data_IF_201683214929
#
_entry.id   IF_201683214929
#
_cell.length_a   1.000
_cell.length_b   1.000
_cell.length_c   1.000
_cell.angle_alpha   90.00
_cell.angle_beta   90.00
_cell.angle_gamma   90.00
#
_symmetry.space_group_name_H-M   'P 1'
#
loop_
_entity.id
_entity.type
_entity.pdbx_description
1 polymer ?
#
# COMPACT_ATOMS: atom_id res chain seq x y z
N UNK A 1 -39.57 -17.31 17.57
CA UNK A 1 -38.69 -16.08 16.77
C UNK A 1 -37.79 -16.26 18.33
N UNK A 2 -36.80 -15.98 18.55
CA UNK A 2 -35.98 -16.18 19.27
C UNK A 2 -36.09 -14.62 20.08
N UNK A 3 -35.86 -14.76 21.23
CA UNK A 3 -36.52 -12.99 21.90
C UNK A 3 -34.77 -12.84 22.33
N UNK A 4 -33.59 -13.06 22.16
CA UNK A 4 -32.50 -12.96 22.36
C UNK A 4 -32.23 -11.39 21.60
N UNK A 5 -31.82 -10.47 22.36
CA UNK A 5 -31.62 -9.15 21.87
C UNK A 5 -30.25 -8.93 20.55
N UNK A 6 -29.47 -9.86 20.76
CA UNK A 6 -28.36 -9.91 19.73
C UNK A 6 -28.83 -10.86 18.55
N UNK A 7 -29.76 -11.14 18.49
CA UNK A 7 -30.37 -12.27 17.20
C UNK A 7 -31.05 -11.16 16.93
N UNK A 8 -31.40 -9.44 17.10
CA UNK A 8 -32.59 -8.75 16.25
C UNK A 8 -31.33 -8.08 15.46
N UNK A 9 -32.02 -7.42 14.46
CA UNK A 9 -31.02 -6.83 13.11
C UNK A 9 -30.62 -5.67 13.73
N UNK A 10 -31.05 -4.93 14.79
CA UNK A 10 -30.89 -3.33 15.34
C UNK A 10 -29.80 -4.07 16.80
N UNK A 11 -29.96 -4.99 17.47
CA UNK A 11 -29.38 -5.64 17.93
C UNK A 11 -27.76 -6.39 17.74
N UNK A 12 -27.97 -6.54 16.15
CA UNK A 12 -26.70 -6.79 15.03
C UNK A 12 -25.55 -5.77 15.08
N UNK A 13 -26.79 -4.61 14.16
CA UNK A 13 -26.10 -3.46 13.92
C UNK A 13 -24.91 -2.55 15.12
N UNK A 14 -25.78 -2.34 16.40
CA UNK A 14 -25.04 -2.47 17.68
C UNK A 14 -24.21 -3.02 17.44
N UNK A 15 -23.95 -4.17 17.53
CA UNK A 15 -22.33 -4.81 18.08
C UNK A 15 -21.50 -4.57 16.93
N UNK A 16 -21.86 -4.80 15.50
CA UNK A 16 -21.05 -4.46 14.62
C UNK A 16 -19.89 -2.60 15.04
N UNK A 17 -21.36 -2.00 15.34
CA UNK A 17 -20.67 -0.75 15.32
C UNK A 17 -19.90 -0.65 16.28
N UNK A 18 -19.84 -1.20 17.58
CA UNK A 18 -19.40 -1.52 18.61
C UNK A 18 -17.90 -1.96 18.20
N UNK A 19 -17.56 -3.09 17.77
CA UNK A 19 -16.43 -3.54 17.19
C UNK A 19 -15.79 -2.96 16.28
N UNK A 20 -16.67 -2.14 15.00
CA UNK A 20 -15.96 -1.16 14.30
C UNK A 20 -15.21 -0.27 15.02
N UNK A 21 -15.55 0.52 16.14
CA UNK A 21 -15.08 1.59 16.89
C UNK A 21 -14.03 0.93 17.57
N UNK A 22 -13.74 -0.50 18.18
CA UNK A 22 -12.57 -0.86 19.09
C UNK A 22 -11.81 -0.96 17.85
N UNK A 23 -12.30 -1.89 16.99
CA UNK A 23 -10.79 -2.01 15.63
C UNK A 23 -10.25 -1.04 14.73
N UNK A 24 -11.46 0.44 15.27
CA UNK A 24 -10.53 1.53 14.70
C UNK A 24 -9.39 2.10 15.78
N UNK A 25 -10.08 2.04 16.93
CA UNK A 25 -9.12 2.17 18.36
C UNK A 25 -7.62 1.66 18.17
N UNK A 26 -7.69 0.14 18.25
CA UNK A 26 -6.38 -0.45 17.52
C UNK A 26 -5.79 -0.62 16.65
N UNK A 27 -6.19 -0.11 15.21
CA UNK A 27 -5.68 0.12 13.87
C UNK A 27 -5.05 1.35 13.80
N UNK A 28 -5.47 2.61 14.84
CA UNK A 28 -5.28 3.84 14.62
C UNK A 28 -3.15 3.37 15.57
N UNK A 29 -3.26 2.13 16.30
CA UNK A 29 -1.87 2.46 17.28
C UNK A 29 -1.22 1.47 16.04
N UNK A 30 -1.60 0.19 15.27
CA UNK A 30 -1.00 -0.02 14.26
C UNK A 30 -0.36 0.82 12.98
N UNK A 31 -0.97 1.51 12.61
CA UNK A 31 -0.63 3.10 11.53
C UNK A 31 0.50 3.77 12.19
N UNK A 32 0.29 3.78 13.43
CA UNK A 32 1.76 4.63 14.04
C UNK A 32 3.14 3.93 13.88
N UNK A 33 2.77 2.43 13.27
CA UNK A 33 4.52 2.17 13.46
C UNK A 33 4.34 1.83 11.79
N UNK A 34 3.45 1.38 11.48
CA UNK A 34 3.28 0.78 9.64
C UNK A 34 3.71 2.06 8.75
N UNK A 35 2.91 3.24 9.19
CA UNK A 35 3.02 4.41 8.53
C UNK A 35 4.70 4.89 7.97
N UNK A 36 5.22 4.80 9.21
CA UNK A 36 6.42 5.54 9.10
C UNK A 36 7.69 3.99 8.69
N UNK A 37 7.19 2.86 8.89
CA UNK A 37 8.16 1.83 8.44
C UNK A 37 7.67 1.77 7.08
N UNK A 38 6.69 2.26 6.12
CA UNK A 38 6.18 2.27 4.82
C UNK A 38 7.39 3.34 4.11
N UNK A 39 7.35 4.23 4.78
CA UNK A 39 8.08 5.74 4.26
C UNK A 39 9.30 5.55 4.42
N UNK A 40 9.93 4.63 5.50
CA UNK A 40 11.81 3.62 5.70
C UNK A 40 11.83 3.29 3.96
N UNK A 41 10.85 2.15 3.76
CA UNK A 41 10.85 1.40 2.82
C UNK A 41 11.34 1.86 1.43
N UNK A 42 10.21 3.59 1.81
CA UNK A 42 10.12 4.05 0.02
C UNK A 42 11.49 4.72 0.17
N UNK A 43 11.99 5.76 0.85
CA UNK A 43 13.17 6.11 1.04
C UNK A 43 14.27 5.26 0.53
N UNK A 44 14.38 4.03 1.40
CA UNK A 44 15.80 3.04 0.79
C UNK A 44 15.66 2.57 -0.52
N UNK A 45 14.31 2.46 -0.61
CA UNK A 45 13.99 1.63 -2.75
C UNK A 45 14.76 2.84 -3.49
N UNK A 46 14.07 4.32 -3.35
CA UNK A 46 13.95 4.95 -3.96
C UNK A 46 15.88 5.15 -3.95
N UNK A 47 16.78 4.98 -2.92
CA UNK A 47 18.02 5.16 -2.98
C UNK A 47 18.87 3.73 -3.86
N UNK A 48 18.30 2.68 -3.51
CA UNK A 48 18.81 1.74 -3.75
C UNK A 48 18.80 1.46 -5.00
N UNK A 49 17.38 1.89 -5.93
CA UNK A 49 17.35 1.96 -7.51
C UNK A 49 18.31 3.48 -8.59
N UNK A 50 18.36 4.39 -7.24
CA UNK A 50 19.23 5.01 -7.86
C UNK A 50 20.77 4.78 -7.56
N UNK A 51 21.57 4.17 -6.73
CA UNK A 51 22.42 3.61 -6.77
C UNK A 51 23.05 2.58 -7.69
N UNK A 52 21.80 1.61 -7.57
CA UNK A 52 22.00 0.84 -9.07
C UNK A 52 22.05 1.13 -10.39
N UNK A 53 21.00 2.23 -10.53
CA UNK A 53 21.50 3.06 -11.38
C UNK A 53 22.43 3.28 -12.11
N UNK A 54 23.43 4.21 -11.47
CA UNK A 54 24.32 4.73 -11.19
C UNK A 54 25.76 3.95 -11.58
N UNK A 55 25.48 3.01 -10.48
CA UNK A 55 26.44 1.76 -11.07
C UNK A 55 26.69 0.99 -12.40
N UNK A 56 24.89 0.74 -12.60
CA UNK A 56 24.99 -0.17 -13.89
C UNK A 56 25.04 0.78 -15.22
N UNK A 57 25.29 2.11 -14.39
CA UNK A 57 25.19 2.75 -16.56
C UNK A 57 26.48 2.78 -17.14
N UNK A 58 27.68 3.02 -16.31
CA UNK A 58 28.95 2.06 -17.53
C UNK A 58 29.13 0.80 -18.20
N UNK A 59 28.85 0.10 -17.15
CA UNK A 59 28.75 -1.35 -17.33
C UNK A 59 27.65 -2.15 -18.28
N UNK A 60 26.55 -1.62 -18.33
CA UNK A 60 25.10 -2.42 -18.98
C UNK A 60 24.27 -0.48 -19.24
N UNK A 61 24.25 -0.01 -19.80
CA UNK A 61 23.66 1.03 -19.95
C UNK A 61 21.83 0.76 -20.32
N UNK A 62 21.42 -0.13 -20.79
CA UNK A 62 20.48 -0.70 -21.25
C UNK A 62 19.22 -1.49 -20.05
N UNK A 63 20.16 -2.19 -19.04
CA UNK A 63 19.40 -2.78 -17.92
C UNK A 63 19.57 -1.35 -16.82
N UNK A 64 20.07 -0.14 -17.00
CA UNK A 64 19.88 1.13 -16.16
C UNK A 64 19.28 1.83 -16.43
N UNK A 65 19.13 1.90 -17.93
CA UNK A 65 17.75 2.75 -18.49
C UNK A 65 16.16 1.89 -18.08
N UNK A 66 16.31 0.74 -17.87
CA UNK A 66 15.28 0.19 -17.56
C UNK A 66 14.68 0.19 -15.88
N UNK A 67 15.89 0.13 -15.27
CA UNK A 67 15.89 0.69 -13.82
C UNK A 67 15.09 1.82 -13.43
N UNK A 68 15.93 3.25 -14.42
CA UNK A 68 15.46 4.35 -14.32
C UNK A 68 14.08 4.73 -14.67
N UNK A 69 13.65 3.63 -15.96
CA UNK A 69 11.89 3.87 -15.62
C UNK A 69 11.18 2.51 -14.60
N UNK A 70 11.32 1.76 -14.58
CA UNK A 70 10.63 1.48 -13.00
C UNK A 70 10.59 2.42 -11.72
N UNK A 71 11.78 3.02 -11.79
CA UNK A 71 12.12 3.73 -10.29
C UNK A 71 11.19 5.40 -10.65
N UNK A 72 11.36 5.52 -11.72
CA UNK A 72 9.99 6.34 -12.34
C UNK A 72 8.56 6.58 -11.54
N UNK A 73 8.18 4.88 -12.37
CA UNK A 73 6.96 4.44 -12.31
C UNK A 73 6.77 4.54 -10.54
N UNK A 74 7.65 4.09 -9.63
CA UNK A 74 7.50 4.04 -8.06
C UNK A 74 7.36 5.18 -7.56
N UNK A 75 8.08 5.80 -8.33
CA UNK A 75 8.25 7.20 -7.31
C UNK A 75 6.45 8.23 -7.66
N UNK A 76 5.57 7.63 -8.20
CA UNK A 76 4.32 8.43 -8.93
C UNK A 76 3.59 7.55 -7.69
N UNK A 77 4.01 6.42 -7.29
CA UNK A 77 2.77 5.82 -6.09
C UNK A 77 3.49 6.23 -4.67
N UNK A 78 4.83 6.34 -5.34
CA UNK A 78 5.26 7.11 -3.54
C UNK A 78 4.53 8.70 -3.08
N UNK A 79 4.80 9.35 -3.99
CA UNK A 79 3.94 10.88 -4.30
C UNK A 79 2.24 10.52 -3.60
N UNK A 80 1.60 9.39 -4.37
CA UNK A 80 0.30 9.58 -3.56
C UNK A 80 0.05 9.12 -2.57
N UNK A 81 1.23 7.80 -1.95
CA UNK A 81 0.94 8.25 -0.52
C UNK A 81 1.36 8.62 0.47
N UNK A 82 2.53 9.95 -0.11
CA UNK A 82 2.56 11.13 0.77
C UNK A 82 1.45 11.60 0.64
N UNK A 83 1.10 12.07 -0.19
CA UNK A 83 -0.51 12.69 -0.38
C UNK A 83 -1.79 12.37 0.34
N UNK A 84 -1.62 10.92 0.46
CA UNK A 84 -2.57 10.16 1.71
C UNK A 84 -1.92 10.56 2.71
N UNK A 85 -1.43 10.22 3.29
CA UNK A 85 -0.53 10.37 4.36
C UNK A 85 -0.92 11.33 4.87
N UNK A 86 -0.14 12.61 4.22
CA UNK A 86 -0.34 13.86 4.74
C UNK A 86 -1.91 14.10 4.89
N UNK A 87 -2.49 13.58 4.21
CA UNK A 87 -4.40 13.79 4.63
C UNK A 87 -4.51 13.33 5.77
N UNK A 88 -4.10 12.30 6.07
CA UNK A 88 -4.70 11.28 7.18
C UNK A 88 -4.22 12.81 8.35
N UNK A 89 -2.89 12.57 8.51
CA UNK A 89 -2.27 13.68 9.81
C UNK A 89 -3.08 14.53 10.15
N UNK A 90 -3.85 15.03 9.14
CA UNK A 90 -4.69 16.34 9.49
C UNK A 90 -6.08 16.15 10.15
N UNK A 91 -6.40 14.55 9.81
CA UNK A 91 -7.96 13.84 10.46
C UNK A 91 -7.80 14.35 12.16
N UNK A 92 -9.13 14.80 13.00
CA UNK A 92 -9.15 14.91 14.27
C UNK A 92 -8.91 13.42 15.02
N UNK A 93 -7.90 13.15 16.24
CA UNK A 93 -8.15 11.89 16.46
C UNK A 93 -7.28 10.87 15.99
N UNK A 94 -6.36 11.63 15.28
CA UNK A 94 -5.30 10.71 14.28
C UNK A 94 -3.90 11.15 14.55
N UNK A 95 -2.86 10.13 15.69
CA UNK A 95 -1.69 10.38 15.62
C UNK A 95 -0.39 10.32 14.97
N UNK A 96 -1.04 10.17 13.77
CA UNK A 96 0.16 9.20 12.75
C UNK A 96 1.43 10.07 12.81
N UNK A 97 2.41 9.54 12.82
CA UNK A 97 3.92 10.25 12.82
C UNK A 97 4.30 9.94 11.00
N UNK A 98 4.54 11.13 10.45
CA UNK A 98 5.03 11.59 9.15
C UNK A 98 6.31 11.28 8.88
N UNK A 99 7.05 10.99 9.78
CA UNK A 99 8.59 11.30 9.94
C UNK A 99 9.11 9.66 9.60
N UNK A 100 9.64 9.59 8.17
CA UNK A 100 10.63 8.25 8.10
C UNK A 100 11.30 7.45 9.13
N UNK A 101 11.47 6.12 9.43
CA UNK A 101 12.13 6.07 10.48
C UNK A 101 13.46 5.58 9.49
N UNK A 102 14.73 5.33 10.93
CA UNK A 102 16.15 5.19 10.62
C UNK A 102 16.24 3.45 10.41
N UNK A 103 16.54 3.22 9.03
CA UNK A 103 16.83 1.32 9.23
C UNK A 103 18.15 0.99 10.31
N UNK A 104 17.12 0.53 11.00
CA UNK A 104 18.56 -0.32 12.25
C UNK A 104 19.73 -1.64 11.96
N UNK A 105 19.28 -2.04 11.06
CA UNK A 105 20.20 -3.43 10.06
C UNK A 105 20.21 -2.81 8.54
N UNK A 106 21.24 -3.23 7.66
CA UNK A 106 21.84 -2.94 6.51
C UNK A 106 21.22 -4.80 5.97
N UNK A 107 20.08 -4.03 5.37
CA UNK A 107 19.49 -4.99 4.91
C UNK A 107 20.29 -6.07 3.60
N UNK A 108 20.74 -7.39 4.12
CA UNK A 108 21.22 -8.28 3.46
C UNK A 108 20.64 -8.24 1.53
N UNK A 109 21.78 -7.81 0.65
CA UNK A 109 21.84 -7.64 -0.54
C UNK A 109 20.85 -6.41 -1.01
N UNK A 110 20.97 -5.73 -0.87
CA UNK A 110 20.71 -3.95 -0.77
C UNK A 110 21.88 -3.39 -1.22
N UNK A 111 23.32 -3.84 -1.27
CA UNK A 111 24.39 -3.65 -1.40
C UNK A 111 24.59 -4.28 -2.48
N UNK A 112 24.59 -3.68 -3.95
CA UNK A 112 24.98 -4.04 -5.02
C UNK A 112 26.41 -4.16 -5.24
N UNK A 113 27.35 -4.32 -3.98
CA UNK A 113 28.76 -4.70 -4.14
C UNK A 113 29.00 -6.18 -3.59
N UNK A 114 28.39 -7.63 -3.07
CA UNK A 114 28.53 -8.39 -3.14
C UNK A 114 27.98 -9.42 -3.98
N UNK A 115 27.18 -8.94 -4.96
CA UNK A 115 27.03 -9.79 -6.45
C UNK A 115 27.81 -9.54 -7.68
N UNK A 116 28.75 -8.60 -7.44
CA UNK A 116 29.96 -8.32 -8.29
C UNK A 116 30.93 -9.20 -8.22
N UNK A 117 31.48 -10.11 -6.79
CA UNK A 117 32.08 -10.70 -6.91
C UNK A 117 32.02 -12.32 -7.48
N UNK A 118 30.57 -12.79 -6.94
CA UNK A 118 30.07 -13.70 -7.50
C UNK A 118 29.89 -14.29 -8.89
N UNK A 119 30.14 -12.93 -10.14
CA UNK A 119 29.96 -12.93 -11.59
C UNK A 119 31.37 -12.86 -11.74
N UNK A 120 32.49 -12.93 -11.58
CA UNK A 120 34.19 -12.66 -12.12
C UNK A 120 34.71 -14.33 -11.83
N UNK A 121 33.83 -15.19 -11.77
CA UNK A 121 34.44 -16.74 -11.28
C UNK A 121 33.85 -17.13 -12.99
N UNK A 122 34.72 -17.86 -14.04
CA UNK A 122 34.62 -19.29 -14.88
C UNK A 122 33.68 -18.76 -15.87
N UNK A 123 34.37 -18.62 -17.19
CA UNK A 123 34.09 -18.17 -18.41
C UNK A 123 34.28 -19.60 -19.70
N UNK A 124 32.98 -20.42 -20.03
CA UNK A 124 32.90 -21.15 -21.39
C UNK A 124 31.44 -20.81 -21.77
N UNK A 125 31.58 -20.92 -22.59
CA UNK A 125 30.81 -21.53 -24.13
C UNK A 125 29.10 -21.89 -23.46
N UNK A 126 28.49 -21.65 -24.62
CA UNK A 126 27.56 -21.90 -25.51
C UNK A 126 26.74 -20.55 -26.54
N UNK A 127 27.28 -21.07 -27.91
CA UNK A 127 26.28 -20.10 -28.89
C UNK A 127 25.34 -20.79 -29.09
N UNK A 128 23.87 -20.14 -29.23
CA UNK A 128 23.21 -20.41 -30.01
C UNK A 128 21.98 -19.44 -30.59
N UNK A 129 22.45 -19.25 -31.89
CA UNK A 129 21.79 -17.99 -33.21
C UNK A 129 19.74 -17.98 -32.68
N UNK A 130 20.49 -16.69 -33.26
CA UNK A 130 19.25 -15.88 -33.54
C UNK A 130 17.88 -16.73 -34.36
N UNK A 131 16.32 -16.41 -33.99
CA UNK A 131 15.48 -16.49 -34.63
C UNK A 131 14.08 -15.40 -34.19
N UNK A 132 13.42 -14.67 -35.38
CA UNK A 132 12.36 -14.31 -35.50
C UNK A 132 11.47 -13.96 -34.07
N UNK A 133 10.99 -12.61 -34.13
CA UNK A 133 9.66 -12.15 -34.17
C UNK A 133 8.67 -12.13 -34.90
N UNK A 134 7.63 -12.70 -34.53
CA UNK A 134 6.76 -11.63 -35.49
C UNK A 134 5.64 -10.88 -34.53
N UNK A 135 4.66 -9.83 -35.07
CA UNK A 135 4.26 -8.66 -34.43
C UNK A 135 2.64 -9.27 -34.78
N UNK A 136 1.87 -8.96 -33.30
CA UNK A 136 0.52 -8.71 -33.66
C UNK A 136 0.07 -8.20 -32.04
N UNK A 137 -0.89 -7.42 -31.96
CA UNK A 137 -1.21 -7.02 -32.49
C UNK A 137 -2.20 -5.74 -31.62
N UNK A 138 -2.77 -4.47 -31.92
CA UNK A 138 -3.73 -3.83 -31.12
C UNK A 138 -4.52 -4.19 -30.83
N UNK A 139 -5.32 -3.17 -29.51
CA UNK A 139 -6.65 -2.68 -29.06
C UNK A 139 -6.90 -3.85 -28.17
N UNK A 140 -7.22 -3.51 -26.83
CA UNK A 140 -8.63 -3.73 -25.62
C UNK A 140 -8.19 -2.21 -25.39
N UNK A 141 -9.71 -1.21 -25.91
CA UNK A 141 -10.17 -0.45 -25.03
C UNK A 141 -10.42 0.50 -23.56
N UNK A 142 -10.23 1.54 -23.12
CA UNK A 142 -10.07 1.95 -22.30
C UNK A 142 -12.02 1.94 -21.84
N UNK A 143 -12.35 1.38 -20.85
CA UNK A 143 -13.61 0.98 -20.19
C UNK A 143 -13.23 1.57 -18.61
N UNK A 144 -13.08 2.96 -18.43
CA UNK A 144 -13.56 3.26 -16.83
C UNK A 144 -14.84 3.78 -16.64
N UNK A 145 -15.70 2.76 -16.81
CA UNK A 145 -16.58 3.39 -15.92
C UNK A 145 -16.92 3.53 -14.85
N UNK A 146 -17.05 5.01 -14.22
CA UNK A 146 -17.12 5.82 -13.25
C UNK A 146 -18.08 5.48 -12.36
N UNK A 147 -18.38 4.04 -11.92
CA UNK A 147 -19.79 3.84 -11.32
C UNK A 147 -19.80 4.58 -9.71
N UNK A 148 -20.26 5.94 -9.81
CA UNK A 148 -20.75 6.80 -9.04
C UNK A 148 -21.93 6.59 -8.50
N UNK A 149 -22.08 5.14 -7.99
CA UNK A 149 -23.78 5.35 -7.21
C UNK A 149 -23.05 5.59 -5.79
N UNK A 150 -23.31 6.69 -5.43
CA UNK A 150 -23.58 7.48 -4.10
C UNK A 150 -24.62 6.81 -3.85
N UNK A 151 -24.72 5.73 -3.61
CA UNK A 151 -25.77 5.00 -2.85
C UNK A 151 -25.84 5.78 -1.39
N UNK A 152 -25.98 6.76 -1.01
CA UNK A 152 -26.08 7.34 0.48
C UNK A 152 -26.62 6.13 1.02
N UNK A 153 -25.80 5.26 2.15
CA UNK A 153 -26.75 4.17 2.75
C UNK A 153 -27.76 4.93 3.64
N UNK A 154 -28.90 5.00 3.19
CA UNK A 154 -30.37 5.15 4.12
C UNK A 154 -30.45 4.09 4.95
N UNK A 155 -29.57 2.98 5.30
CA UNK A 155 -29.63 2.33 6.26
C UNK A 155 -29.07 2.49 7.78
N UNK A 156 -27.77 3.52 7.09
CA UNK A 156 -26.91 4.56 8.27
C UNK A 156 -27.98 5.68 9.43
N UNK A 157 -28.33 6.49 9.01
CA UNK A 157 -29.17 6.56 9.15
C UNK A 157 -30.38 6.24 10.43
N UNK A 158 -30.77 4.84 9.97
CA UNK A 158 -32.20 4.71 10.41
C UNK A 158 -31.43 3.24 11.30
N UNK A 159 -29.82 3.27 11.03
CA UNK A 159 -29.56 2.41 12.31
C UNK A 159 -28.93 3.52 13.37
N UNK A 160 -28.29 4.41 13.12
CA UNK A 160 -28.03 5.58 14.10
C UNK A 160 -29.69 5.90 15.07
N UNK A 161 -30.53 6.09 14.56
CA UNK A 161 -32.05 6.41 15.13
C UNK A 161 -32.30 5.21 15.82
N UNK A 162 -32.20 3.87 15.28
CA UNK A 162 -32.57 2.62 16.62
C UNK A 162 -31.41 2.25 16.97
N UNK A 163 -30.09 2.86 17.10
CA UNK A 163 -29.18 2.72 18.31
C UNK A 163 -29.37 3.63 19.27
N UNK A 164 -29.28 5.13 19.29
CA UNK A 164 -30.30 6.25 20.10
C UNK A 164 -31.03 5.91 20.99
N UNK A 165 -32.36 5.15 20.62
CA UNK A 165 -33.28 4.45 20.62
C UNK A 165 -33.01 3.00 22.14
N UNK A 166 -31.66 2.67 21.81
CA UNK A 166 -31.74 1.17 22.31
C UNK A 166 -30.74 1.61 23.47
N UNK A 167 -29.76 3.02 23.23
CA UNK A 167 -29.31 3.18 24.64
C UNK A 167 -30.00 3.98 25.35
N UNK A 168 -31.19 4.87 25.08
CA UNK A 168 -31.84 5.02 26.26
C UNK A 168 -32.48 4.35 26.93
N UNK A 169 -32.99 2.95 26.01
CA UNK A 169 -33.67 1.93 27.29
C UNK A 169 -32.82 0.83 28.14
N UNK A 170 -31.00 1.35 28.26
CA UNK A 170 -30.42 1.15 28.99
C UNK A 170 -29.86 1.65 29.97
N UNK A 171 -30.34 3.52 29.74
CA UNK A 171 -30.41 4.16 31.25
C UNK A 171 -30.96 4.49 32.37
N UNK A 172 -31.98 3.26 32.06
CA UNK A 172 -32.60 3.13 33.46
C UNK A 172 -32.19 2.74 35.01
#
# INVERSE_FOLDING_TARGET
>A
MSNRIWATPAGQATMDQYFKIKRAEEEINRLNIEIPCLLTYMADEDRYLQDQNLHLQESNPALAHQISCYRLERVRFYDQHHKRFARLSKQPGVTVSLTAGMVAEIRPGWNGSAVAEALAGDGQGASRTAGDVPPSSDYFTDDIEADDDDDRDDTEDQVEEQLITLMDTFSV
#
